data_IF_710871465212
#
_entry.id   IF_710871465212
#
_cell.length_a   1.000
_cell.length_b   1.000
_cell.length_c   1.000
_cell.angle_alpha   90.00
_cell.angle_beta   90.00
_cell.angle_gamma   90.00
#
_symmetry.space_group_name_H-M   'P 1'
#
loop_
_entity.id
_entity.type
_entity.pdbx_description
1 polymer ?
#
# COMPACT_ATOMS: atom_id res chain seq x y z
N UNK A 1 22.28 17.46 -14.70
CA UNK A 1 22.14 19.23 -14.20
C UNK A 1 20.68 19.22 -14.42
N UNK A 2 20.71 19.26 -12.47
CA UNK A 2 21.02 19.50 -11.51
C UNK A 2 19.85 19.43 -10.43
N UNK A 3 20.33 18.43 -9.41
CA UNK A 3 18.69 18.91 -8.27
C UNK A 3 19.08 20.02 -7.34
N UNK A 4 17.04 20.39 -7.38
CA UNK A 4 16.88 21.62 -6.33
C UNK A 4 17.36 21.80 -5.14
N UNK A 5 16.99 22.49 -4.57
CA UNK A 5 17.72 22.72 -3.28
C UNK A 5 17.90 22.58 -1.70
N UNK A 6 18.43 22.37 -0.90
CA UNK A 6 18.24 22.38 0.42
C UNK A 6 18.20 23.45 1.04
N UNK A 7 16.98 24.09 1.53
CA UNK A 7 17.21 25.19 2.01
C UNK A 7 17.22 24.94 3.59
N UNK A 8 18.78 25.68 4.21
CA UNK A 8 19.57 25.56 5.45
C UNK A 8 18.35 26.23 5.94
N UNK A 9 18.01 25.91 6.97
CA UNK A 9 18.21 26.99 8.17
C UNK A 9 18.76 27.45 9.00
N UNK A 10 18.89 29.34 9.38
CA UNK A 10 20.11 29.62 9.88
C UNK A 10 19.76 29.17 11.60
N UNK A 11 20.19 28.17 12.04
CA UNK A 11 19.91 28.06 13.82
C UNK A 11 20.70 29.39 14.59
N UNK A 12 19.72 30.57 14.44
CA UNK A 12 20.43 31.74 15.75
C UNK A 12 20.42 31.27 16.91
N UNK A 13 22.07 31.53 17.56
CA UNK A 13 22.55 31.04 19.03
C UNK A 13 22.20 32.66 19.71
N UNK A 14 21.35 32.79 20.27
CA UNK A 14 21.56 34.30 21.27
C UNK A 14 22.60 33.89 22.31
N UNK A 15 23.04 34.81 21.90
CA UNK A 15 24.63 34.84 23.56
C UNK A 15 24.11 35.59 24.21
N UNK A 16 23.84 35.08 25.68
CA UNK A 16 23.69 35.75 26.77
C UNK A 16 24.72 35.45 27.59
N UNK A 17 25.58 36.04 28.15
CA UNK A 17 26.39 35.91 29.09
C UNK A 17 25.72 36.14 30.83
N UNK A 18 25.56 35.07 31.39
CA UNK A 18 24.86 35.28 32.47
C UNK A 18 25.79 34.75 33.98
N UNK A 19 26.63 35.91 34.28
CA UNK A 19 27.73 36.27 34.95
C UNK A 19 26.93 36.14 36.38
N UNK A 20 27.27 35.49 37.17
CA UNK A 20 26.15 35.55 38.99
C UNK A 20 27.31 36.15 40.14
N UNK A 21 26.96 37.04 40.23
CA UNK A 21 27.54 38.15 41.26
C UNK A 21 27.99 36.89 42.52
N UNK A 22 29.00 37.40 43.22
CA UNK A 22 29.73 36.96 44.08
C UNK A 22 29.38 36.62 45.79
N UNK A 23 29.01 36.07 46.22
CA UNK A 23 28.20 35.29 47.53
C UNK A 23 28.87 36.31 48.46
N UNK A 24 28.77 37.28 49.29
CA UNK A 24 28.90 38.01 50.55
C UNK A 24 29.28 36.99 51.87
N UNK A 25 29.72 36.29 52.36
CA UNK A 25 30.57 35.45 53.70
C UNK A 25 30.41 36.26 54.69
N UNK A 26 29.08 36.73 55.37
CA UNK A 26 29.31 37.76 57.06
C UNK A 26 29.42 36.58 57.73
N UNK A 27 30.45 36.26 58.37
CA UNK A 27 30.55 35.42 59.70
C UNK A 27 30.19 36.14 61.15
N UNK A 28 29.44 35.31 61.95
CA UNK A 28 29.57 36.11 63.05
C UNK A 28 27.84 35.91 63.55
N UNK A 29 28.06 35.10 65.02
CA UNK A 29 26.84 35.20 65.46
C UNK A 29 26.23 34.07 66.36
N UNK A 30 26.36 33.77 67.77
CA UNK A 30 26.31 32.72 68.34
C UNK A 30 24.81 32.10 69.36
N UNK A 31 24.42 31.38 69.44
CA UNK A 31 23.42 30.76 70.65
C UNK A 31 21.90 30.59 70.03
N UNK A 32 21.14 29.54 69.82
CA UNK A 32 20.01 29.20 69.71
C UNK A 32 19.69 27.58 69.86
N UNK A 33 18.80 27.22 71.03
CA UNK A 33 18.58 26.12 71.10
C UNK A 33 18.02 25.23 70.07
N UNK A 34 17.69 23.58 69.76
CA UNK A 34 16.76 22.80 69.05
C UNK A 34 15.55 22.90 69.17
N UNK A 35 15.18 24.32 68.44
CA UNK A 35 13.04 23.92 68.07
C UNK A 35 13.12 22.67 67.24
N UNK A 36 13.04 21.50 67.64
CA UNK A 36 12.36 20.22 66.57
C UNK A 36 11.06 20.91 65.80
N UNK A 37 11.56 20.79 64.35
CA UNK A 37 10.52 21.22 63.70
C UNK A 37 8.96 20.52 63.80
N UNK A 38 7.94 20.78 63.71
CA UNK A 38 6.40 19.78 63.64
C UNK A 38 6.40 19.08 62.68
N UNK A 39 6.13 17.85 63.21
CA UNK A 39 6.02 16.37 62.24
C UNK A 39 4.70 16.80 61.41
N UNK A 40 5.52 17.04 60.59
CA UNK A 40 4.87 17.18 59.39
C UNK A 40 4.38 15.96 58.72
N UNK A 41 3.40 15.17 59.58
CA UNK A 41 2.68 13.97 58.51
C UNK A 41 3.07 14.49 56.98
N UNK A 42 3.96 14.07 56.07
CA UNK A 42 4.22 14.36 54.75
C UNK A 42 2.78 13.42 54.33
N UNK A 43 1.69 14.35 52.76
CA UNK A 43 1.14 13.55 52.68
C UNK A 43 1.76 12.77 51.68
N UNK A 44 1.00 11.42 51.19
CA UNK A 44 2.09 10.47 50.28
C UNK A 44 1.88 11.29 48.75
N UNK A 45 2.89 11.38 48.38
CA UNK A 45 2.87 12.02 46.76
C UNK A 45 3.12 10.64 46.58
N UNK A 46 1.30 10.45 46.02
CA UNK A 46 1.18 9.42 44.89
C UNK A 46 2.00 9.37 43.59
N UNK A 47 3.34 8.67 43.23
CA UNK A 47 4.69 8.15 42.07
C UNK A 47 4.00 7.97 40.83
N UNK A 48 3.09 9.61 40.71
CA UNK A 48 2.30 9.27 39.28
C UNK A 48 3.28 9.21 38.22
N UNK A 49 4.87 9.41 38.10
CA UNK A 49 5.68 8.93 36.95
C UNK A 49 5.71 7.87 36.44
N UNK A 50 5.64 6.69 37.51
CA UNK A 50 5.29 5.39 36.71
C UNK A 50 3.70 5.21 35.86
N UNK A 51 2.80 5.70 35.80
CA UNK A 51 1.76 5.57 35.46
C UNK A 51 1.86 6.39 34.13
N UNK A 52 2.42 6.99 34.24
CA UNK A 52 2.79 8.36 32.95
C UNK A 52 4.02 7.81 31.78
N UNK A 53 4.69 6.90 32.91
CA UNK A 53 5.68 6.09 31.24
C UNK A 53 5.19 5.23 31.09
N UNK A 54 4.14 4.29 31.40
CA UNK A 54 3.70 3.11 30.94
C UNK A 54 2.49 3.41 30.19
N UNK A 55 1.66 4.70 29.88
CA UNK A 55 1.15 5.36 29.41
C UNK A 55 1.87 5.64 27.69
N UNK A 56 3.20 6.41 28.14
CA UNK A 56 4.26 6.92 27.09
C UNK A 56 4.51 5.64 26.35
N UNK A 57 4.88 4.42 26.36
CA UNK A 57 5.46 3.49 26.03
C UNK A 57 4.09 2.48 25.19
N UNK A 58 2.91 2.50 25.55
CA UNK A 58 1.62 1.69 25.14
C UNK A 58 1.19 2.64 24.08
N UNK A 59 1.73 3.95 24.26
CA UNK A 59 1.17 4.85 23.18
C UNK A 59 2.54 5.15 21.91
N UNK A 60 3.62 4.88 22.32
CA UNK A 60 4.13 4.77 21.86
C UNK A 60 4.19 3.67 20.77
N UNK A 61 4.12 2.51 21.45
CA UNK A 61 4.04 1.05 20.50
C UNK A 61 2.53 1.00 19.97
N UNK A 62 1.61 1.65 20.13
CA UNK A 62 0.57 1.82 19.15
C UNK A 62 0.98 2.57 18.21
N UNK A 63 1.54 3.94 18.23
CA UNK A 63 1.98 4.28 17.16
C UNK A 63 2.86 3.83 15.90
N UNK A 64 3.31 3.41 16.50
CA UNK A 64 4.23 2.48 15.91
C UNK A 64 4.10 1.53 14.94
N UNK A 65 3.15 0.92 15.33
CA UNK A 65 2.46 -0.34 15.40
C UNK A 65 1.28 0.36 14.16
N UNK A 66 0.68 1.51 14.69
CA UNK A 66 -0.26 1.76 13.18
C UNK A 66 0.62 2.68 12.16
N UNK A 67 1.69 2.94 12.32
CA UNK A 67 2.77 3.53 11.34
C UNK A 67 3.24 2.03 10.48
N UNK A 68 3.21 0.87 11.01
CA UNK A 68 4.14 -0.46 9.96
C UNK A 68 2.09 -0.98 9.55
N UNK A 69 1.31 -0.74 9.99
CA UNK A 69 -0.01 -0.99 9.35
C UNK A 69 -0.31 -0.53 8.34
N UNK A 70 -0.05 1.16 8.61
CA UNK A 70 0.01 1.97 7.42
C UNK A 70 0.54 1.75 6.23
N UNK A 71 2.06 1.41 6.51
CA UNK A 71 3.01 0.93 5.77
C UNK A 71 2.49 0.12 4.67
N UNK A 72 2.65 -1.21 5.44
CA UNK A 72 2.26 -2.42 4.95
C UNK A 72 0.76 -2.25 3.82
N UNK A 73 -0.25 -1.36 4.10
CA UNK A 73 -1.83 -1.69 3.99
C UNK A 73 -1.12 -0.61 2.70
N UNK A 74 -0.62 -0.03 2.20
CA UNK A 74 0.06 1.02 1.43
C UNK A 74 0.88 -0.20 -0.02
N UNK A 75 1.87 -0.57 0.61
CA UNK A 75 2.30 -1.35 -0.17
C UNK A 75 1.95 -2.75 -0.65
N UNK A 76 0.49 -3.55 -0.14
CA UNK A 76 -0.59 -4.26 -0.63
C UNK A 76 -1.20 -3.73 -1.58
N UNK A 77 -1.65 -2.21 -1.37
CA UNK A 77 -2.31 -1.40 -2.00
C UNK A 77 -1.52 -1.36 -4.18
N UNK A 78 -0.51 -0.84 -3.87
CA UNK A 78 0.48 -0.59 -5.13
C UNK A 78 0.78 -2.70 -5.25
N UNK A 79 0.70 -3.21 -4.78
CA UNK A 79 1.33 -4.44 -5.42
C UNK A 79 -0.03 -5.18 -6.20
N UNK A 80 -1.14 -4.83 -5.74
CA UNK A 80 -2.78 -5.11 -5.97
C UNK A 80 -2.75 -4.48 -7.33
N UNK A 81 -2.70 -3.17 -7.21
CA UNK A 81 -2.27 -2.43 -8.51
C UNK A 81 -1.62 -2.79 -9.94
N UNK A 82 -0.38 -2.89 -9.64
CA UNK A 82 0.96 -3.90 -10.37
C UNK A 82 0.56 -4.88 -10.76
N UNK A 83 -0.44 -5.70 -10.13
CA UNK A 83 -0.44 -7.54 -10.27
C UNK A 83 -1.51 -6.96 -11.36
N UNK A 84 -2.51 -5.91 -11.07
CA UNK A 84 -4.01 -5.85 -11.68
C UNK A 84 -3.21 -5.29 -13.09
N UNK A 85 -2.60 -4.53 -12.77
CA UNK A 85 -1.82 -3.70 -14.73
C UNK A 85 -1.49 -4.79 -15.13
N UNK A 86 -0.43 -5.79 -14.84
CA UNK A 86 0.27 -6.78 -15.54
C UNK A 86 -0.89 -7.76 -16.10
N UNK A 87 -1.95 -8.00 -15.47
CA UNK A 87 -2.58 -8.99 -16.05
C UNK A 87 -3.50 -8.29 -17.03
N UNK A 88 -3.94 -7.13 -16.56
CA UNK A 88 -4.17 -6.31 -18.22
C UNK A 88 -3.95 -6.30 -19.45
N UNK A 89 -2.38 -6.01 -19.30
CA UNK A 89 -1.37 -5.98 -20.04
C UNK A 89 -1.27 -7.25 -20.58
N UNK A 90 -0.95 -8.14 -20.43
CA UNK A 90 -0.96 -9.74 -20.74
C UNK A 90 -2.21 -10.27 -21.39
N UNK A 91 -3.44 -9.70 -20.93
CA UNK A 91 -4.73 -10.30 -21.69
C UNK A 91 -4.77 -8.69 -22.73
N UNK A 92 -4.64 -8.19 -23.23
CA UNK A 92 -4.32 -7.20 -23.71
C UNK A 92 -3.00 -7.62 -25.28
N UNK A 93 -1.87 -8.53 -24.59
CA UNK A 93 -1.23 -8.73 -25.39
C UNK A 93 -1.60 -9.69 -26.40
N UNK A 94 -2.29 -10.55 -25.61
CA UNK A 94 -2.74 -12.14 -26.37
C UNK A 94 -3.94 -11.83 -26.74
N UNK A 95 -5.16 -10.75 -26.87
CA UNK A 95 -6.24 -10.85 -27.50
C UNK A 95 -6.31 -10.57 -28.90
N UNK A 96 -7.09 -11.46 -29.57
CA UNK A 96 -7.27 -11.72 -31.07
C UNK A 96 -5.93 -11.69 -31.31
N UNK A 97 -5.58 -12.64 -30.62
CA UNK A 97 -4.05 -13.62 -30.83
C UNK A 97 -4.31 -15.22 -31.24
N UNK A 98 -3.80 -15.78 -32.12
CA UNK A 98 -3.93 -17.29 -32.54
C UNK A 98 -3.13 -18.24 -31.04
N UNK A 99 -3.46 -19.07 -30.00
CA UNK A 99 -2.98 -19.99 -29.21
C UNK A 99 -1.75 -20.90 -29.92
N UNK A 100 -2.07 -20.83 -31.08
CA UNK A 100 -1.16 -21.95 -32.11
C UNK A 100 0.24 -21.41 -32.30
N UNK A 101 0.11 -20.33 -32.91
CA UNK A 101 0.87 -19.98 -33.61
C UNK A 101 1.20 -18.32 -33.55
N UNK A 102 0.16 -17.72 -32.76
CA UNK A 102 0.58 -16.12 -31.98
C UNK A 102 0.55 -15.30 -33.20
N UNK A 103 -0.18 -15.26 -34.56
CA UNK A 103 -1.15 -14.57 -35.51
C UNK A 103 -2.46 -13.76 -34.82
N UNK A 104 -2.64 -12.95 -35.47
CA UNK A 104 -3.91 -12.26 -35.74
C UNK A 104 -5.26 -13.58 -35.76
N UNK A 105 -6.15 -13.62 -35.31
CA UNK A 105 -7.37 -14.05 -35.34
C UNK A 105 -8.15 -13.12 -36.09
N UNK A 106 -9.16 -13.27 -37.35
CA UNK A 106 -9.87 -12.45 -37.59
C UNK A 106 -11.40 -13.04 -37.55
N UNK A 107 -12.32 -12.13 -36.88
CA UNK A 107 -13.97 -12.38 -36.93
C UNK A 107 -14.83 -12.80 -38.16
N UNK A 108 -15.44 -13.81 -38.28
CA UNK A 108 -16.08 -13.84 -39.37
C UNK A 108 -17.49 -14.39 -38.72
N UNK A 109 -18.86 -13.58 -39.58
CA UNK A 109 -19.88 -14.42 -39.45
C UNK A 109 -20.37 -15.24 -40.01
N UNK A 110 -20.90 -16.73 -39.46
CA UNK A 110 -21.18 -17.70 -40.47
C UNK A 110 -22.47 -18.10 -39.40
N UNK A 111 -23.80 -17.97 -40.02
CA UNK A 111 -24.86 -18.21 -39.99
C UNK A 111 -25.73 -17.51 -38.44
N UNK A 112 -24.84 -16.57 -38.36
CA UNK A 112 -25.64 -15.70 -36.97
C UNK A 112 -24.39 -16.56 -35.58
N UNK A 113 -23.58 -16.89 -36.18
CA UNK A 113 -22.59 -17.35 -35.12
C UNK A 113 -21.27 -16.55 -35.40
N UNK A 114 -21.05 -15.80 -34.71
CA UNK A 114 -19.32 -15.35 -34.77
C UNK A 114 -17.87 -16.25 -34.70
N UNK A 115 -16.85 -16.51 -35.37
CA UNK A 115 -16.17 -17.42 -35.28
C UNK A 115 -14.88 -16.69 -35.64
N UNK A 116 -13.94 -17.11 -34.83
CA UNK A 116 -12.74 -16.42 -34.88
C UNK A 116 -11.77 -17.50 -35.93
N UNK A 117 -11.31 -16.89 -37.25
CA UNK A 117 -10.54 -17.93 -37.96
C UNK A 117 -9.29 -17.00 -37.75
N UNK A 118 -7.67 -18.13 -37.34
CA UNK A 118 -6.51 -17.48 -37.80
C UNK A 118 -5.84 -17.90 -39.15
N UNK A 119 -5.12 -16.27 -39.86
CA UNK A 119 -5.26 -15.92 -40.96
C UNK A 119 -3.99 -17.02 -41.28
N UNK A 120 -2.96 -17.63 -40.77
CA UNK A 120 -1.70 -18.26 -40.54
C UNK A 120 -2.33 -19.86 -40.79
N UNK A 121 -2.85 -20.49 -39.48
CA UNK A 121 -2.55 -21.86 -39.13
C UNK A 121 -4.21 -22.23 -39.63
N UNK A 122 -5.15 -21.56 -40.11
CA UNK A 122 -6.28 -21.80 -40.41
C UNK A 122 -7.00 -22.23 -39.10
N UNK A 123 -6.46 -22.69 -38.00
CA UNK A 123 -7.52 -22.64 -36.82
C UNK A 123 -8.63 -21.88 -36.70
N UNK A 124 -9.83 -22.16 -36.04
CA UNK A 124 -10.85 -22.08 -36.02
C UNK A 124 -11.04 -21.78 -34.61
N UNK A 125 -11.62 -20.94 -33.67
CA UNK A 125 -11.68 -20.62 -32.49
C UNK A 125 -13.30 -20.32 -32.26
N UNK A 126 -13.59 -20.39 -31.26
CA UNK A 126 -15.07 -20.04 -30.88
C UNK A 126 -14.83 -19.68 -29.56
N UNK A 127 -15.72 -18.68 -28.80
CA UNK A 127 -16.10 -17.89 -27.74
C UNK A 127 -17.23 -18.71 -27.02
N UNK A 128 -16.94 -18.56 -25.79
CA UNK A 128 -18.07 -18.99 -24.51
C UNK A 128 -19.44 -19.08 -25.31
N UNK A 129 -20.37 -20.22 -25.15
CA UNK A 129 -21.47 -20.43 -25.70
C UNK A 129 -21.89 -19.83 -27.05
N UNK A 130 -20.72 -19.83 -27.80
CA UNK A 130 -21.56 -19.76 -29.81
C UNK A 130 -20.82 -21.55 -29.74
N UNK A 131 -20.24 -22.26 -29.09
CA UNK A 131 -20.28 -23.95 -29.78
C UNK A 131 -21.84 -24.33 -29.23
N UNK A 132 -22.15 -24.28 -28.28
CA UNK A 132 -23.28 -24.47 -27.73
C UNK A 132 -24.81 -23.74 -28.44
N UNK A 133 -24.50 -23.19 -29.46
CA UNK A 133 -25.31 -22.32 -30.01
C UNK A 133 -25.63 -22.85 -31.89
N UNK A 134 -24.15 -24.05 -31.84
CA UNK A 134 -24.51 -24.46 -33.25
C UNK A 134 -24.58 -26.20 -32.66
N UNK A 135 -24.65 -26.30 -31.73
CA UNK A 135 -24.93 -27.59 -30.90
C UNK A 135 -26.46 -28.00 -30.90
N UNK A 136 -27.02 -26.67 -30.82
CA UNK A 136 -28.58 -26.56 -30.64
C UNK A 136 -29.37 -26.82 -31.96
N UNK A 137 -28.52 -26.36 -32.72
CA UNK A 137 -29.40 -26.75 -34.35
C UNK A 137 -29.41 -27.90 -34.69
N UNK A 138 -30.25 -28.12 -35.61
CA UNK A 138 -31.04 -29.37 -36.35
C UNK A 138 -29.38 -29.96 -36.68
N UNK A 139 -29.21 -31.05 -36.46
CA UNK A 139 -28.48 -32.55 -37.01
C UNK A 139 -28.11 -31.86 -38.69
N UNK A 140 -28.49 -31.88 -39.46
CA UNK A 140 -28.87 -30.98 -40.26
C UNK A 140 -28.20 -29.78 -40.67
N UNK A 141 -28.66 -28.66 -39.98
CA UNK A 141 -28.12 -27.45 -40.16
C UNK A 141 -26.91 -27.42 -39.58
N UNK A 142 -26.52 -28.29 -38.40
CA UNK A 142 -25.01 -28.60 -38.19
C UNK A 142 -24.01 -29.03 -39.07
N UNK A 143 -24.33 -30.21 -39.49
CA UNK A 143 -24.03 -30.73 -40.49
C UNK A 143 -23.28 -29.89 -41.95
N UNK A 144 -24.66 -28.85 -42.08
CA UNK A 144 -24.57 -27.55 -43.48
C UNK A 144 -23.10 -27.11 -42.92
N UNK A 145 -23.32 -25.93 -41.32
CA UNK A 145 -22.51 -25.58 -41.28
C UNK A 145 -20.68 -25.79 -41.12
N UNK A 146 -20.90 -27.11 -40.65
CA UNK A 146 -20.08 -27.22 -40.45
C UNK A 146 -19.02 -27.55 -41.74
N UNK A 147 -19.56 -28.41 -42.99
CA UNK A 147 -19.35 -28.32 -43.88
C UNK A 147 -18.85 -26.75 -44.67
N UNK A 148 -19.53 -25.84 -44.77
CA UNK A 148 -18.86 -24.41 -45.15
C UNK A 148 -17.92 -23.98 -44.45
N UNK A 149 -17.43 -24.05 -42.93
CA UNK A 149 -16.52 -24.05 -41.98
C UNK A 149 -15.27 -24.40 -42.65
N UNK A 150 -15.25 -26.19 -43.18
CA UNK A 150 -14.19 -26.56 -43.42
C UNK A 150 -13.63 -26.17 -45.22
N UNK A 151 -14.90 -25.41 -45.72
CA UNK A 151 -15.18 -25.47 -47.07
C UNK A 151 -14.87 -26.76 -48.29
N UNK A 152 -15.63 -27.94 -47.43
CA UNK A 152 -16.16 -28.93 -48.01
C UNK A 152 -18.11 -28.55 -48.56
#
# INVERSE_FOLDING_TARGET
MTPLGVAKRPRQMSGGEFTSPPRKTQAGGLGGAPLAPPSFRGVPVQDDHRREDEWFRENEKQLLEAARAARARRERERADEEASSERKRLREMHYMKCPKCGHDLKEQDLEGVKIDRCTHCEGVFFDAGELDQIFAKKAEERRGFFRRLAGI
#
